data_IF_026592445396
#
_entry.id   IF_026592445396
#
_cell.length_a   1.000
_cell.length_b   1.000
_cell.length_c   1.000
_cell.angle_alpha   90.00
_cell.angle_beta   90.00
_cell.angle_gamma   90.00
#
_symmetry.space_group_name_H-M   'P 1'
#
loop_
_entity.id
_entity.type
_entity.pdbx_description
1 polymer ?
#
# COMPACT_ATOMS: atom_id res chain seq x y z
N UNK A 1 -3.53 -22.24 -7.30
CA UNK A 1 -4.08 -20.54 -7.49
C UNK A 1 -2.84 -19.99 -8.23
N UNK A 2 -2.06 -20.70 -8.32
CA UNK A 2 -0.32 -20.06 -8.96
C UNK A 2 -1.13 -19.89 -11.02
N UNK A 3 -1.63 -20.83 -11.12
CA UNK A 3 -2.18 -20.44 -12.74
C UNK A 3 -3.12 -19.78 -12.90
N UNK A 4 -4.54 -19.37 -12.11
CA UNK A 4 -5.15 -18.19 -12.09
C UNK A 4 -4.70 -16.76 -12.17
N UNK A 5 -3.71 -16.50 -11.69
CA UNK A 5 -2.40 -15.10 -11.73
C UNK A 5 -2.29 -14.38 -13.30
N UNK A 6 -1.66 -15.93 -13.88
CA UNK A 6 -0.92 -15.29 -15.00
C UNK A 6 -1.89 -14.76 -16.39
N UNK A 7 -2.82 -14.33 -16.34
CA UNK A 7 -3.09 -13.31 -17.25
C UNK A 7 -3.24 -11.57 -16.47
N UNK A 8 -3.56 -11.53 -15.11
CA UNK A 8 -3.12 -11.10 -14.28
C UNK A 8 -1.60 -10.25 -14.21
N UNK A 9 -0.52 -11.01 -14.17
CA UNK A 9 1.05 -10.63 -14.05
C UNK A 9 1.16 -9.59 -14.47
N UNK A 10 1.22 -9.36 -16.07
CA UNK A 10 1.24 -8.57 -16.98
C UNK A 10 1.42 -6.76 -16.39
N UNK A 11 0.15 -6.48 -16.27
CA UNK A 11 -0.66 -5.91 -15.75
C UNK A 11 -0.04 -5.40 -13.89
N UNK A 12 0.39 -6.26 -13.27
CA UNK A 12 0.98 -6.38 -11.88
C UNK A 12 2.48 -5.65 -12.64
N UNK A 13 2.95 -6.62 -13.01
CA UNK A 13 4.78 -6.34 -13.53
C UNK A 13 4.89 -4.79 -14.21
N UNK A 14 3.42 -4.28 -14.42
CA UNK A 14 3.41 -2.95 -15.61
C UNK A 14 3.44 -1.73 -14.55
N UNK A 15 2.40 -2.33 -13.34
CA UNK A 15 2.32 -1.31 -12.42
C UNK A 15 3.58 -1.36 -11.41
N UNK A 16 3.98 -1.64 -11.55
CA UNK A 16 5.78 -2.31 -10.25
C UNK A 16 6.61 -1.09 -11.43
N UNK A 17 6.34 -1.86 -12.49
CA UNK A 17 7.21 -1.08 -13.51
C UNK A 17 7.28 0.22 -13.33
N UNK A 18 5.72 1.26 -13.55
CA UNK A 18 5.73 2.37 -13.50
C UNK A 18 5.86 2.82 -12.01
N UNK A 19 5.58 1.82 -10.90
CA UNK A 19 5.63 2.77 -9.50
C UNK A 19 7.44 3.04 -9.66
N UNK A 20 8.42 2.07 -10.04
CA UNK A 20 9.98 2.23 -10.28
C UNK A 20 10.48 3.64 -10.92
N UNK A 21 9.85 3.60 -12.29
CA UNK A 21 10.00 4.74 -13.07
C UNK A 21 9.27 6.26 -12.36
N UNK A 22 8.52 6.05 -11.63
CA UNK A 22 7.95 7.33 -10.59
C UNK A 22 8.50 7.83 -9.80
N UNK A 23 9.29 6.16 -9.25
CA UNK A 23 10.35 6.83 -7.81
C UNK A 23 11.99 7.25 -8.26
N UNK A 24 12.38 6.36 -9.50
CA UNK A 24 13.87 7.07 -10.33
C UNK A 24 13.42 8.28 -10.91
N UNK A 25 12.57 9.06 -11.52
CA UNK A 25 12.60 10.09 -11.64
C UNK A 25 12.37 11.17 -10.35
N UNK A 26 11.87 10.76 -9.70
CA UNK A 26 11.79 11.80 -8.50
C UNK A 26 13.17 11.82 -7.73
N UNK A 27 13.87 10.70 -7.78
CA UNK A 27 15.71 10.63 -7.49
C UNK A 27 16.15 11.61 -8.52
N UNK A 28 15.78 11.36 -9.63
CA UNK A 28 16.97 11.99 -10.48
C UNK A 28 16.11 13.72 -10.47
N UNK A 29 15.29 14.24 -10.11
CA UNK A 29 14.61 15.05 -10.01
C UNK A 29 15.04 15.96 -9.24
N UNK A 30 15.34 15.09 -7.54
CA UNK A 30 16.59 15.54 -6.16
C UNK A 30 18.21 16.27 -6.68
N UNK A 31 18.11 14.77 -7.62
CA UNK A 31 19.45 14.92 -8.10
C UNK A 31 20.11 16.17 -8.78
N UNK A 32 19.46 16.13 -9.72
CA UNK A 32 19.12 16.92 -11.01
C UNK A 32 19.22 18.76 -10.47
N UNK A 33 18.00 18.81 -9.77
CA UNK A 33 18.22 20.10 -8.81
C UNK A 33 18.75 20.67 -7.78
N UNK A 34 19.51 19.63 -6.70
CA UNK A 34 20.61 19.43 -5.94
C UNK A 34 22.07 20.04 -7.29
N UNK A 35 22.58 19.26 -8.12
CA UNK A 35 23.13 19.70 -8.93
C UNK A 35 23.47 20.83 -9.63
N UNK A 36 22.03 21.58 -9.80
CA UNK A 36 21.51 22.50 -10.44
C UNK A 36 21.90 24.01 -9.72
N UNK A 37 21.51 23.51 -8.90
CA UNK A 37 21.66 24.59 -7.44
C UNK A 37 23.26 24.82 -7.20
N UNK A 38 23.84 23.94 -7.10
CA UNK A 38 25.08 23.63 -6.85
C UNK A 38 26.12 24.20 -8.04
N UNK A 39 26.00 24.02 -9.27
CA UNK A 39 26.44 24.87 -10.53
C UNK A 39 25.92 26.36 -10.43
N UNK A 40 24.95 26.62 -10.08
CA UNK A 40 24.41 27.60 -10.52
C UNK A 40 24.78 28.81 -9.56
N UNK A 41 25.13 28.31 -8.01
CA UNK A 41 26.12 29.22 -7.59
C UNK A 41 27.96 29.05 -7.55
N UNK A 42 28.17 28.14 -8.27
CA UNK A 42 29.43 28.15 -8.94
C UNK A 42 29.42 29.02 -10.26
N UNK A 43 28.46 28.93 -10.80
CA UNK A 43 28.58 29.78 -12.29
C UNK A 43 28.53 30.97 -12.14
N UNK A 44 27.79 31.65 -10.78
CA UNK A 44 27.28 32.95 -10.57
C UNK A 44 28.65 33.96 -9.77
N UNK A 45 29.29 32.95 -9.32
CA UNK A 45 30.52 33.86 -8.47
C UNK A 45 31.52 34.38 -9.07
N UNK A 46 31.60 34.71 -10.77
CA UNK A 46 31.94 34.92 -12.05
C UNK A 46 31.29 35.65 -12.78
N UNK A 47 31.25 37.27 -13.15
CA UNK A 47 30.55 37.52 -14.30
C UNK A 47 31.00 36.64 -15.37
N UNK A 48 31.79 36.00 -15.96
CA UNK A 48 32.25 35.25 -17.37
C UNK A 48 31.47 33.89 -17.33
N UNK A 49 31.36 33.56 -16.23
CA UNK A 49 31.18 31.95 -16.31
C UNK A 49 29.60 32.07 -15.82
N UNK A 50 29.27 33.07 -15.56
CA UNK A 50 27.30 33.06 -15.19
C UNK A 50 26.95 33.74 -16.77
N UNK A 51 27.35 34.12 -17.48
CA UNK A 51 26.69 34.09 -18.84
C UNK A 51 26.69 33.23 -19.93
N UNK A 52 27.82 32.56 -19.93
CA UNK A 52 28.14 31.12 -20.45
C UNK A 52 27.48 29.74 -19.90
N UNK A 53 26.98 30.29 -18.50
CA UNK A 53 25.97 29.01 -18.29
C UNK A 53 25.08 28.99 -18.44
N UNK A 54 24.33 27.12 -19.59
CA UNK A 54 23.45 27.14 -20.11
C UNK A 54 22.75 26.61 -18.86
N UNK A 55 21.53 27.35 -18.57
CA UNK A 55 20.11 27.04 -17.64
C UNK A 55 19.20 26.65 -18.13
N UNK A 56 18.85 26.57 -19.51
CA UNK A 56 17.87 25.74 -20.57
C UNK A 56 17.85 24.17 -20.34
N UNK A 57 19.42 23.77 -20.73
CA UNK A 57 19.36 22.18 -20.71
C UNK A 57 18.71 21.85 -19.46
N UNK A 58 19.36 22.27 -17.94
CA UNK A 58 19.00 21.42 -17.13
C UNK A 58 17.27 21.93 -16.41
N UNK A 59 16.63 22.90 -17.12
CA UNK A 59 15.78 23.54 -16.35
C UNK A 59 14.30 22.19 -17.49
N UNK A 60 15.44 22.29 -18.60
CA UNK A 60 14.21 20.71 -19.39
C UNK A 60 14.58 19.56 -19.24
N UNK A 61 15.62 19.05 -18.29
CA UNK A 61 15.56 18.00 -17.55
C UNK A 61 15.07 17.96 -16.44
N UNK A 62 14.16 18.89 -15.98
CA UNK A 62 13.62 19.09 -14.49
C UNK A 62 12.46 18.56 -14.90
N UNK A 63 11.94 19.67 -16.15
CA UNK A 63 10.16 19.54 -16.30
C UNK A 63 10.12 18.13 -17.24
N UNK A 64 10.83 17.55 -17.98
CA UNK A 64 10.58 16.35 -18.46
C UNK A 64 10.95 14.91 -17.47
N UNK A 65 11.82 15.22 -16.65
CA UNK A 65 11.27 14.40 -15.02
C UNK A 65 10.24 14.44 -14.51
N UNK A 66 9.72 15.79 -14.49
CA UNK A 66 8.83 16.02 -13.63
C UNK A 66 7.03 15.76 -13.89
N UNK A 67 7.34 16.18 -15.71
CA UNK A 67 6.30 14.86 -16.57
C UNK A 67 6.05 13.65 -16.41
N UNK A 68 7.11 13.18 -16.93
CA UNK A 68 7.32 11.32 -16.60
C UNK A 68 6.63 11.24 -14.83
N UNK A 69 7.11 11.56 -14.11
CA UNK A 69 7.00 11.48 -12.61
C UNK A 69 5.49 11.34 -12.48
N UNK A 70 4.95 12.85 -12.80
CA UNK A 70 3.06 12.56 -12.91
C UNK A 70 2.39 11.59 -13.68
N UNK A 71 2.96 11.58 -14.61
CA UNK A 71 2.46 10.81 -15.90
C UNK A 71 2.63 9.23 -15.33
N UNK A 72 3.54 8.59 -14.61
CA UNK A 72 3.99 7.62 -14.63
C UNK A 72 3.20 7.39 -13.21
N UNK A 73 3.14 7.79 -12.48
CA UNK A 73 2.43 8.24 -11.28
C UNK A 73 0.76 7.78 -11.19
N UNK A 74 0.70 8.51 -12.64
CA UNK A 74 -1.03 8.37 -13.12
C UNK A 74 -1.57 7.42 -13.50
N UNK A 75 -0.60 6.73 -14.10
CA UNK A 75 -0.56 5.24 -14.76
C UNK A 75 -0.83 4.09 -14.18
N UNK A 76 0.19 4.00 -13.03
CA UNK A 76 0.36 3.40 -11.90
C UNK A 76 -1.32 3.63 -11.05
N UNK A 77 -1.72 4.96 -10.69
CA UNK A 77 -3.02 4.23 -10.08
C UNK A 77 -4.35 4.41 -10.58
N UNK A 78 -3.96 4.21 -12.25
CA UNK A 78 -5.34 4.09 -12.93
C UNK A 78 -5.40 2.43 -13.09
N UNK A 79 -4.28 1.72 -13.01
CA UNK A 79 -4.17 0.16 -13.05
C UNK A 79 -4.67 -0.30 -11.67
N UNK A 80 -4.20 0.43 -10.50
CA UNK A 80 -4.56 0.35 -9.26
C UNK A 80 -5.95 0.40 -8.77
N UNK A 81 -6.33 1.56 -9.24
CA UNK A 81 -8.26 1.70 -8.95
C UNK A 81 -8.54 1.49 -9.57
N UNK A 82 -8.33 0.52 -11.13
CA UNK A 82 -9.46 -0.46 -12.12
C UNK A 82 -9.45 -1.95 -11.09
N UNK A 83 -8.17 -2.39 -10.23
CA UNK A 83 -8.42 -3.30 -9.58
C UNK A 83 -9.32 -3.34 -8.25
N UNK A 84 -8.94 -2.23 -7.34
CA UNK A 84 -9.80 -1.59 -6.46
C UNK A 84 -11.78 -1.62 -7.01
N UNK A 85 -12.04 -1.15 -8.11
CA UNK A 85 -13.29 -1.21 -8.86
C UNK A 85 -13.90 -2.53 -9.04
N UNK A 86 -12.80 -3.22 -9.23
CA UNK A 86 -13.24 -4.60 -9.66
C UNK A 86 -13.71 -5.37 -8.71
N UNK A 87 -13.31 -5.43 -7.79
CA UNK A 87 -13.34 -5.57 -6.33
C UNK A 87 -14.12 -5.28 -5.89
N UNK A 88 -14.88 -3.84 -5.29
CA UNK A 88 -15.62 -3.41 -4.95
C UNK A 88 -17.30 -3.54 -6.05
N UNK A 89 -16.85 -3.75 -7.16
CA UNK A 89 -17.82 -4.49 -8.35
C UNK A 89 -18.43 -5.62 -7.50
N UNK A 90 -17.27 -6.53 -7.83
CA UNK A 90 -17.37 -8.16 -6.67
C UNK A 90 -18.15 -8.04 -5.71
N UNK A 91 -17.59 -7.37 -4.76
CA UNK A 91 -18.32 -7.25 -3.51
C UNK A 91 -19.59 -6.97 -2.98
N UNK A 92 -19.88 -6.01 -4.32
CA UNK A 92 -21.75 -5.47 -4.04
C UNK A 92 -22.60 -6.90 -4.96
N UNK A 93 -22.13 -7.16 -5.84
CA UNK A 93 -22.81 -8.05 -6.42
C UNK A 93 -23.17 -9.38 -5.74
N UNK A 94 -21.54 -9.80 -4.57
CA UNK A 94 -21.87 -11.04 -3.81
C UNK A 94 -23.05 -10.57 -2.88
N UNK A 95 -22.56 -9.21 -1.84
CA UNK A 95 -23.36 -8.86 -1.06
C UNK A 95 -25.24 -8.82 -1.50
N UNK A 96 -25.56 -8.42 -2.58
CA UNK A 96 -26.57 -8.77 -3.43
C UNK A 96 -27.12 -10.13 -3.33
N UNK A 97 -26.62 -11.23 -3.88
CA UNK A 97 -27.07 -12.42 -4.13
C UNK A 97 -26.78 -13.20 -3.02
N UNK A 98 -25.57 -12.89 -1.85
CA UNK A 98 -25.56 -12.97 -0.53
C UNK A 98 -27.41 -12.89 0.39
N UNK A 99 -27.82 -11.37 0.01
CA UNK A 99 -29.12 -10.71 1.19
C UNK A 99 -30.70 -11.26 0.47
N UNK A 100 -30.44 -11.38 -1.32
CA UNK A 100 -31.88 -11.57 -1.90
C UNK A 100 -31.96 -12.96 -1.46
N UNK A 101 -30.96 -14.20 -1.08
CA UNK A 101 -32.03 -15.75 -0.87
C UNK A 101 -32.29 -16.02 0.78
N UNK A 102 -31.82 -14.56 1.63
CA UNK A 102 -32.44 -14.70 2.98
C UNK A 102 -33.28 -14.00 3.11
N UNK A 103 -33.94 -13.61 2.78
CA UNK A 103 -35.52 -13.43 2.59
C UNK A 103 -35.96 -14.57 1.58
N UNK A 104 -37.14 -15.33 2.41
CA UNK A 104 -37.71 -15.58 4.10
C UNK A 104 -37.85 -17.23 3.89
N UNK A 105 -36.99 -17.94 5.02
CA UNK A 105 -37.51 -19.08 4.96
C UNK A 105 -35.89 -20.07 5.46
N UNK A 106 -34.97 -20.00 5.42
CA UNK A 106 -33.50 -21.13 5.22
C UNK A 106 -32.32 -20.65 5.89
N UNK A 107 -32.23 -20.22 7.22
CA UNK A 107 -31.56 -19.77 8.18
C UNK A 107 -30.48 -20.68 8.61
N UNK A 108 -31.54 -21.70 8.73
CA UNK A 108 -31.01 -22.82 9.45
C UNK A 108 -30.01 -23.95 9.41
N UNK A 109 -29.66 -24.23 8.63
CA UNK A 109 -28.44 -25.34 8.10
C UNK A 109 -27.85 -25.04 6.95
N UNK A 110 -26.32 -24.64 7.56
CA UNK A 110 -25.26 -25.01 6.53
C UNK A 110 -24.40 -23.85 5.50
N UNK A 111 -24.01 -22.58 5.50
CA UNK A 111 -22.92 -22.70 5.35
C UNK A 111 -22.15 -22.58 4.13
N UNK A 112 -22.42 -22.32 2.83
CA UNK A 112 -22.29 -22.37 1.70
C UNK A 112 -21.66 -20.87 1.47
N UNK A 113 -22.06 -19.78 2.38
CA UNK A 113 -21.83 -18.29 2.03
C UNK A 113 -20.53 -17.92 2.95
N UNK A 114 -19.99 -18.97 3.82
CA UNK A 114 -18.51 -18.79 3.98
C UNK A 114 -17.55 -18.95 3.78
N UNK A 115 -17.61 -20.15 2.42
CA UNK A 115 -16.84 -21.02 1.98
C UNK A 115 -16.22 -20.21 0.38
N UNK A 116 -17.28 -19.02 0.17
CA UNK A 116 -17.14 -18.29 -0.81
C UNK A 116 -16.42 -17.13 -0.62
N UNK A 117 -16.77 -16.57 0.75
CA UNK A 117 -16.30 -15.59 1.62
C UNK A 117 -15.39 -15.44 1.46
N UNK A 118 -14.28 -17.07 2.29
CA UNK A 118 -12.84 -17.39 2.48
C UNK A 118 -12.22 -17.09 1.57
N UNK A 119 -12.63 -17.69 0.00
CA UNK A 119 -11.89 -17.63 -1.48
C UNK A 119 -11.94 -16.59 -1.44
N UNK A 120 -12.63 -15.37 -1.73
CA UNK A 120 -12.48 -13.84 -2.14
C UNK A 120 -12.07 -13.29 -1.03
N UNK A 121 -12.43 -13.51 -0.06
CA UNK A 121 -11.22 -12.55 0.90
C UNK A 121 -9.52 -13.03 0.83
N UNK A 122 -9.42 -14.30 0.61
CA UNK A 122 -8.03 -14.93 0.43
C UNK A 122 -7.43 -14.45 -0.69
N UNK A 123 -8.18 -13.97 -2.06
CA UNK A 123 -7.75 -13.17 -3.09
C UNK A 123 -7.34 -11.42 -3.23
N UNK A 124 -8.67 -11.14 -2.05
CA UNK A 124 -8.66 -9.59 -2.21
C UNK A 124 -7.25 -8.99 -1.39
N UNK A 125 -6.99 -10.20 0.41
CA UNK A 125 -6.07 -10.25 0.78
C UNK A 125 -4.44 -10.45 0.05
N UNK A 126 -4.18 -11.03 -0.67
CA UNK A 126 -3.07 -11.23 -1.91
C UNK A 126 -3.07 -9.78 -2.63
N UNK A 127 -4.01 -9.07 -2.98
CA UNK A 127 -3.59 -8.24 -4.20
C UNK A 127 -3.65 -6.99 -3.04
N UNK A 128 -3.96 -6.63 -1.66
CA UNK A 128 -3.64 -5.71 -0.71
C UNK A 128 -2.22 -5.46 -0.61
N UNK A 129 -2.02 -7.27 -0.41
CA UNK A 129 -0.02 -7.29 -0.09
C UNK A 129 0.21 -7.29 -1.32
N UNK A 130 -0.10 -6.85 -2.06
CA UNK A 130 1.08 -6.83 -3.32
C UNK A 130 1.11 -5.07 -3.69
N UNK A 131 0.22 -4.82 -3.17
CA UNK A 131 0.21 -2.90 -3.57
C UNK A 131 0.62 -2.23 -2.65
N UNK A 132 0.15 -2.45 -1.27
CA UNK A 132 0.40 -1.82 -0.17
C UNK A 132 1.85 -2.49 0.74
N UNK A 133 2.32 -3.88 0.03
CA UNK A 133 3.33 -4.11 0.62
C UNK A 133 4.57 -4.36 -0.02
N UNK A 134 4.95 -5.26 -1.27
CA UNK A 134 5.67 -6.01 -2.07
C UNK A 134 5.96 -4.53 -2.96
N UNK A 135 5.24 -4.02 -3.32
CA UNK A 135 5.42 -2.50 -4.85
C UNK A 135 6.71 -1.33 -3.66
N UNK A 136 5.84 -1.11 -2.12
CA UNK A 136 6.33 0.13 -1.61
C UNK A 136 8.23 -0.74 -1.32
N UNK A 137 7.88 -2.18 -0.51
CA UNK A 137 9.42 -2.48 -0.32
C UNK A 137 10.16 -2.50 -1.77
N UNK A 138 9.35 -2.91 -2.76
CA UNK A 138 10.94 -2.99 -3.94
C UNK A 138 11.01 -1.71 -4.15
N UNK A 139 10.41 -0.81 -4.30
CA UNK A 139 10.79 0.89 -4.70
C UNK A 139 11.73 1.26 -3.38
N UNK A 140 11.07 0.95 -2.31
CA UNK A 140 12.38 1.42 -0.91
C UNK A 140 13.93 0.84 -1.22
N UNK A 141 13.60 -0.64 -2.01
CA UNK A 141 15.05 -1.50 -1.55
C UNK A 141 15.94 -0.72 -2.67
N UNK A 142 15.40 -0.18 -3.71
CA UNK A 142 15.93 -0.23 -5.34
C UNK A 142 16.42 1.65 -5.11
N UNK A 143 15.55 2.37 -4.30
CA UNK A 143 15.88 3.52 -3.79
C UNK A 143 17.26 3.59 -2.55
N UNK A 144 17.01 2.33 -1.68
CA UNK A 144 18.25 2.66 -0.96
C UNK A 144 19.51 2.04 -1.60
N UNK A 145 19.45 0.92 -2.79
CA UNK A 145 20.53 0.52 -3.39
C UNK A 145 21.27 1.40 -4.31
N UNK A 146 20.31 2.01 -4.96
CA UNK A 146 20.57 3.73 -6.01
C UNK A 146 21.55 5.00 -5.39
N UNK A 147 20.81 4.97 -4.36
CA UNK A 147 21.13 5.98 -2.84
C UNK A 147 22.59 5.63 -2.52
N UNK A 148 22.08 4.73 -1.81
CA UNK A 148 23.29 4.45 -0.68
C UNK A 148 24.97 3.77 -2.22
N UNK A 149 24.52 3.25 -3.54
CA UNK A 149 25.75 3.22 -3.93
C UNK A 149 26.51 4.17 -5.11
N UNK A 150 25.43 5.08 -5.14
CA UNK A 150 25.95 6.75 -5.46
C UNK A 150 27.12 6.73 -3.98
N UNK A 151 26.54 6.91 -2.89
CA UNK A 151 27.21 7.31 -1.74
C UNK A 151 28.63 7.03 -1.59
N UNK A 152 28.41 5.51 -1.61
CA UNK A 152 29.80 4.66 -1.04
C UNK A 152 30.48 5.27 -2.07
N UNK A 153 30.44 5.45 -3.36
CA UNK A 153 31.15 5.91 -4.81
C UNK A 153 32.01 7.16 -4.15
N UNK A 154 31.31 8.75 -3.27
CA UNK A 154 31.60 10.05 -3.04
C UNK A 154 31.98 9.81 -1.68
N UNK A 155 31.22 8.97 -0.67
CA UNK A 155 31.51 9.27 0.35
C UNK A 155 30.77 7.89 1.74
N UNK A 156 31.98 7.03 1.42
CA UNK A 156 31.93 5.44 2.25
C UNK A 156 31.17 6.44 3.57
N UNK A 157 31.02 7.18 4.44
CA UNK A 157 30.57 7.58 5.70
C UNK A 157 29.21 7.95 5.75
N UNK A 158 28.72 9.05 4.92
CA UNK A 158 27.76 9.32 4.43
C UNK A 158 26.84 8.07 3.73
N UNK A 159 27.09 7.23 2.92
CA UNK A 159 26.43 6.24 2.86
C UNK A 159 26.30 5.12 3.92
N UNK A 160 27.33 4.91 5.06
CA UNK A 160 26.96 4.23 5.71
C UNK A 160 25.74 4.54 6.95
N UNK A 161 25.77 5.63 7.06
CA UNK A 161 24.71 6.68 8.06
C UNK A 161 23.55 6.61 7.25
N UNK A 162 23.67 6.72 6.22
CA UNK A 162 21.98 6.43 5.31
C UNK A 162 21.33 5.43 5.18
N UNK A 163 22.18 4.21 4.86
CA UNK A 163 21.96 2.95 4.97
C UNK A 163 21.42 2.34 6.22
N UNK A 164 22.16 3.02 7.22
CA UNK A 164 21.79 2.40 8.58
C UNK A 164 20.57 3.17 9.03
N UNK A 165 20.08 4.35 8.64
CA UNK A 165 18.82 5.02 9.00
C UNK A 165 18.13 4.17 7.98
N UNK A 166 18.01 4.17 6.85
CA UNK A 166 17.37 3.72 6.05
C UNK A 166 16.79 2.19 6.76
N UNK A 167 17.91 1.44 6.90
CA UNK A 167 17.82 -0.19 7.84
C UNK A 167 16.67 0.32 9.04
N UNK A 168 16.93 0.91 9.41
CA UNK A 168 16.69 1.42 11.19
C UNK A 168 14.99 1.97 11.00
N UNK A 169 14.56 2.36 10.18
CA UNK A 169 13.11 3.21 10.04
C UNK A 169 12.10 2.23 9.05
N UNK A 170 13.04 1.29 7.99
CA UNK A 170 12.38 0.87 6.97
C UNK A 170 12.42 -0.84 7.51
N UNK A 171 13.22 -1.57 8.75
CA UNK A 171 12.79 -2.41 9.11
C UNK A 171 12.50 -2.77 10.61
N UNK A 172 13.44 -1.87 11.31
CA UNK A 172 13.52 -2.53 12.83
C UNK A 172 12.72 -1.82 13.51
N UNK A 173 12.10 -0.45 12.95
CA UNK A 173 10.92 0.34 13.86
C UNK A 173 10.06 -0.15 13.15
N UNK A 174 9.04 -1.51 12.16
CA UNK A 174 8.20 -1.84 11.74
C UNK A 174 8.45 -3.45 12.35
N UNK A 175 9.53 -3.83 12.61
CA UNK A 175 9.34 -5.12 13.74
C UNK A 175 8.95 -5.08 14.83
N UNK A 176 9.65 -4.24 15.11
CA UNK A 176 9.36 -3.41 16.89
C UNK A 176 8.21 -3.36 17.27
N UNK A 177 7.27 -2.48 16.42
CA UNK A 177 5.65 -2.06 16.41
C UNK A 177 5.15 -2.94 16.15
N UNK A 178 5.33 -4.26 15.36
CA UNK A 178 4.62 -5.41 14.65
C UNK A 178 4.67 -6.28 16.24
N UNK A 179 6.05 -6.50 17.08
CA UNK A 179 6.32 -6.81 18.12
C UNK A 179 5.63 -6.54 19.43
N UNK A 180 5.41 -5.45 19.25
CA UNK A 180 4.92 -4.45 20.62
C UNK A 180 3.31 -4.68 20.47
N UNK A 181 2.69 -4.35 19.26
CA UNK A 181 1.08 -4.24 18.62
C UNK A 181 0.89 -5.37 18.89
N UNK A 182 1.63 -6.80 18.58
CA UNK A 182 0.56 -7.72 18.05
C UNK A 182 -0.11 -8.53 19.06
N UNK A 183 0.11 -8.53 20.45
CA UNK A 183 -0.45 -8.79 21.57
C UNK A 183 -1.96 -7.72 21.80
N UNK A 184 -1.68 -6.73 21.78
CA UNK A 184 -3.15 -5.83 21.99
C UNK A 184 -4.17 -6.07 20.33
N UNK A 185 -3.11 -6.38 19.12
CA UNK A 185 -3.70 -6.60 17.91
C UNK A 185 -4.70 -7.81 18.18
N UNK A 186 -3.96 -8.85 18.85
CA UNK A 186 -4.58 -10.36 19.23
C UNK A 186 -5.82 -10.00 20.34
N UNK A 187 -5.43 -9.47 21.29
CA UNK A 187 -6.58 -8.91 22.27
C UNK A 187 -8.02 -8.34 21.58
N UNK A 188 -7.72 -7.50 20.88
CA UNK A 188 -8.81 -6.52 20.08
C UNK A 188 -9.50 -7.96 18.57
N UNK A 189 -8.71 -8.19 18.64
CA UNK A 189 -9.44 -9.16 17.19
C UNK A 189 -10.34 -10.58 18.47
N UNK A 190 -10.20 -11.14 19.47
CA UNK A 190 -10.94 -11.71 20.34
C UNK A 190 -11.48 -11.18 20.85
N UNK A 191 -11.91 -9.67 21.28
CA UNK A 191 -12.69 -8.89 22.35
C UNK A 191 -13.71 -8.81 20.96
N UNK A 192 -13.59 -8.52 19.88
CA UNK A 192 -14.53 -8.22 18.71
C UNK A 192 -15.13 -9.00 18.02
N UNK A 193 -14.24 -10.66 18.30
CA UNK A 193 -15.11 -11.70 17.94
C UNK A 193 -16.08 -11.92 19.22
N UNK A 194 -15.67 -12.00 20.70
CA UNK A 194 -16.61 -12.06 22.01
C UNK A 194 -17.78 -11.19 21.94
N UNK A 195 -17.28 -10.02 21.20
CA UNK A 195 -18.39 -9.12 21.16
C UNK A 195 -19.42 -9.49 20.41
N UNK A 196 -19.28 -10.05 18.90
CA UNK A 196 -20.03 -10.06 17.90
C UNK A 196 -21.18 -11.60 18.10
N UNK A 197 -20.13 -12.51 19.22
CA UNK A 197 -20.93 -13.50 19.24
C UNK A 197 -22.17 -13.26 20.34
N UNK A 198 -21.78 -12.27 21.55
CA UNK A 198 -23.24 -12.21 22.18
C UNK A 198 -23.80 -11.15 21.67
N UNK A 199 -23.72 -10.66 21.10
CA UNK A 199 -25.13 -9.35 19.96
C UNK A 199 -25.65 -10.83 19.33
N UNK A 200 -25.31 -11.70 19.19
CA UNK A 200 -25.71 -12.55 17.67
C UNK A 200 -26.75 -13.93 19.11
N UNK A 201 -26.40 -13.98 20.07
CA UNK A 201 -26.85 -15.02 20.76
C UNK A 201 -27.73 -13.80 22.04
N UNK A 202 -27.49 -12.82 22.30
CA UNK A 202 -28.66 -11.43 22.61
C UNK A 202 -30.04 -11.25 22.30
N UNK A 203 -29.54 -11.48 20.45
CA UNK A 203 -30.89 -10.91 19.35
C UNK A 203 -31.46 -12.21 19.34
N UNK A 204 -30.77 -13.53 19.15
CA UNK A 204 -31.46 -14.57 19.18
C UNK A 204 -32.38 -15.03 20.34
N UNK A 205 -31.89 -14.91 20.97
CA UNK A 205 -32.25 -15.32 22.70
C UNK A 205 -33.42 -13.96 23.34
N UNK A 206 -33.15 -13.13 22.53
CA UNK A 206 -34.00 -11.90 23.27
C UNK A 206 -35.73 -12.04 23.25
N UNK A 207 -36.31 -13.04 22.77
CA UNK A 207 -37.54 -12.93 22.75
C UNK A 207 -38.11 -14.58 24.10
N UNK A 208 -37.10 -15.59 24.26
CA UNK A 208 -36.93 -16.02 25.90
C UNK A 208 -36.76 -15.01 27.13
N UNK A 209 -35.75 -14.36 26.85
CA UNK A 209 -35.31 -13.46 28.32
C UNK A 209 -36.79 -12.47 28.22
N UNK A 210 -37.33 -11.78 26.95
CA UNK A 210 -38.70 -11.15 27.28
C UNK A 210 -39.83 -12.08 27.73
N UNK A 211 -39.92 -13.51 27.62
CA UNK A 211 -40.88 -13.91 28.15
C UNK A 211 -40.91 -15.22 29.56
N UNK A 212 -39.09 -14.59 30.39
CA UNK A 212 -39.19 -14.84 31.68
C UNK A 212 -39.02 -13.52 32.06
N UNK A 213 -39.44 -12.22 31.64
CA UNK A 213 -38.81 -11.01 32.17
C UNK A 213 -37.49 -10.99 33.04
N UNK A 214 -36.48 -11.28 32.09
CA UNK A 214 -35.12 -11.25 32.92
C UNK A 214 -34.58 -10.35 31.55
N UNK A 215 -35.02 -9.24 31.04
CA UNK A 215 -33.85 -8.73 29.81
C UNK A 215 -33.32 -8.11 30.65
N UNK A 216 -33.55 -7.56 32.01
CA UNK A 216 -32.50 -6.42 32.79
C UNK A 216 -31.40 -7.10 33.23
N UNK A 217 -31.25 -8.37 33.22
CA UNK A 217 -30.23 -9.28 34.04
C UNK A 217 -28.95 -9.26 33.19
N UNK A 218 -29.01 -9.29 31.61
CA UNK A 218 -28.81 -9.26 30.55
C UNK A 218 -27.83 -8.05 29.70
N UNK A 219 -28.39 -6.89 29.99
CA UNK A 219 -27.64 -5.96 29.81
C UNK A 219 -26.16 -5.41 29.87
#
# INVERSE_FOLDING_TARGET
MLRLARPQRRKMAFGLLLAVVTALSGLGLLVLSGWFIAASAVAGAVAATAIAFNFASPSAGIRGLAVLRTGSRYAERLVTHDATFRFLAGLRVWLFRAAIPLAPARLEEQRGGDLLNRMTADVDSLDAIYLRVIVPAVVAVLAVLLVGGVLLWLDPAAAAIVVALALLVGVALPWAMQRIGAPAGKAIALATARLRTRIVEGVQGLAELKVYQADGRHA
#
